data_IF_629124450125
#
_entry.id   IF_629124450125
#
_cell.length_a   1.000
_cell.length_b   1.000
_cell.length_c   1.000
_cell.angle_alpha   90.00
_cell.angle_beta   90.00
_cell.angle_gamma   90.00
#
_symmetry.space_group_name_H-M   'P 1'
#
loop_
_entity.id
_entity.type
_entity.pdbx_description
1 polymer ?
#
# COMPACT_ATOMS: atom_id res chain seq x y z
N UNK A 1 -11.13 7.47 -27.00
CA UNK A 1 -11.35 6.31 -27.27
C UNK A 1 -10.35 5.48 -25.66
N UNK A 2 -11.60 4.72 -25.01
CA UNK A 2 -11.67 4.06 -23.35
C UNK A 2 -10.85 2.83 -24.17
N UNK A 3 -9.61 2.58 -23.79
CA UNK A 3 -9.52 1.63 -23.34
C UNK A 3 -9.98 0.28 -22.84
N UNK A 4 -11.45 -0.07 -23.34
CA UNK A 4 -11.45 -1.27 -22.34
C UNK A 4 -10.46 -2.50 -22.24
N UNK A 5 -9.84 -2.44 -21.02
CA UNK A 5 -8.46 -3.92 -21.02
C UNK A 5 -9.44 -4.78 -20.00
N UNK A 6 -10.04 -5.82 -21.13
CA UNK A 6 -10.30 -7.09 -20.08
C UNK A 6 -9.25 -8.06 -19.50
N UNK A 7 -9.47 -8.42 -18.32
CA UNK A 7 -9.22 -9.19 -17.50
C UNK A 7 -7.23 -8.94 -17.41
N UNK A 8 -7.22 -8.36 -16.12
CA UNK A 8 -5.84 -8.02 -15.79
C UNK A 8 -6.21 -8.56 -14.14
N UNK A 9 -5.55 -9.83 -13.68
CA UNK A 9 -5.79 -9.74 -11.88
C UNK A 9 -5.12 -8.38 -11.54
N UNK A 10 -5.41 -7.61 -10.72
CA UNK A 10 -4.86 -6.69 -9.90
C UNK A 10 -4.02 -6.98 -9.09
N UNK A 11 -2.96 -6.90 -8.65
CA UNK A 11 -2.27 -6.94 -7.35
C UNK A 11 -2.53 -5.71 -6.66
N UNK A 12 -1.90 -5.36 -5.82
CA UNK A 12 -1.96 -3.96 -4.69
C UNK A 12 -1.45 -2.76 -5.49
N UNK A 13 -2.16 -2.13 -5.39
CA UNK A 13 -2.43 -0.97 -5.78
C UNK A 13 -0.91 -0.15 -5.69
N UNK A 14 -0.26 1.00 -6.88
CA UNK A 14 0.43 1.73 -6.09
C UNK A 14 0.47 3.01 -5.11
N UNK A 15 1.33 3.45 -4.41
CA UNK A 15 1.03 5.07 -3.69
C UNK A 15 0.35 5.81 -5.21
N UNK A 16 -0.21 6.45 -3.99
CA UNK A 16 -0.48 7.95 -4.78
C UNK A 16 0.45 8.48 -5.53
N UNK A 17 -0.21 9.41 -6.73
CA UNK A 17 0.54 10.72 -7.68
C UNK A 17 0.09 11.60 -6.52
N UNK A 18 1.52 12.52 -6.52
CA UNK A 18 0.99 14.33 -5.76
C UNK A 18 2.49 14.29 -5.56
N UNK A 19 2.28 15.66 -5.01
CA UNK A 19 3.19 16.56 -4.64
C UNK A 19 3.07 16.83 -3.32
N UNK A 20 3.68 16.98 -1.71
CA UNK A 20 3.76 17.48 -0.82
C UNK A 20 4.88 18.44 -0.27
N UNK A 21 3.76 20.09 -0.01
CA UNK A 21 5.00 20.76 0.44
C UNK A 21 4.88 20.41 2.37
N UNK A 22 6.79 20.67 2.41
CA UNK A 22 6.73 20.53 3.97
C UNK A 22 6.47 19.20 4.74
N UNK A 23 6.93 18.05 3.92
CA UNK A 23 6.55 16.52 4.77
C UNK A 23 6.87 16.73 5.88
N UNK A 24 6.33 16.20 6.74
CA UNK A 24 6.79 15.31 8.48
C UNK A 24 6.78 16.88 9.00
N UNK A 25 6.57 18.18 8.96
CA UNK A 25 6.44 18.93 9.38
C UNK A 25 4.61 20.07 10.37
N UNK A 26 5.41 20.57 10.72
CA UNK A 26 3.52 20.99 11.35
C UNK A 26 3.13 21.76 10.58
N UNK A 27 3.45 22.14 9.44
CA UNK A 27 2.21 22.94 7.91
C UNK A 27 2.30 21.98 6.81
N UNK A 28 2.60 20.76 6.86
CA UNK A 28 2.85 19.69 5.97
C UNK A 28 1.51 19.98 5.17
N UNK A 29 1.03 20.37 4.05
CA UNK A 29 0.27 20.23 2.62
C UNK A 29 0.29 19.69 1.49
N UNK A 30 -0.62 18.51 1.34
CA UNK A 30 -0.73 17.75 -0.05
C UNK A 30 -1.20 18.84 -0.69
N UNK A 31 -0.81 18.71 -1.91
CA UNK A 31 -1.05 19.58 -2.72
C UNK A 31 -1.69 19.05 -4.11
N UNK A 32 -1.96 18.10 -4.29
CA UNK A 32 -2.41 16.86 -5.43
C UNK A 32 -1.09 16.47 -6.47
N UNK A 33 -1.66 15.91 -7.68
CA UNK A 33 -1.18 15.90 -8.39
C UNK A 33 -0.69 16.59 -9.83
N UNK A 34 -1.53 17.75 -9.71
CA UNK A 34 -2.28 19.32 -10.19
C UNK A 34 -2.35 20.45 -9.23
N UNK A 35 -1.29 21.46 -9.42
CA UNK A 35 -1.46 22.55 -8.63
C UNK A 35 -0.69 24.04 -9.09
N UNK A 36 -1.11 24.94 -9.11
CA UNK A 36 -0.32 26.08 -9.58
C UNK A 36 -0.09 27.40 -8.31
N UNK A 37 0.56 28.28 -8.90
CA UNK A 37 0.43 29.41 -7.80
C UNK A 37 0.92 29.41 -6.29
N UNK A 38 1.55 27.70 -5.86
CA UNK A 38 1.63 27.49 -4.50
C UNK A 38 3.42 28.19 -4.24
N UNK A 39 2.66 29.74 -2.87
CA UNK A 39 3.84 30.23 -2.23
C UNK A 39 4.58 29.60 -1.65
N UNK A 40 5.80 29.26 -2.04
CA UNK A 40 7.24 28.89 -1.17
C UNK A 40 7.92 29.47 -0.63
N UNK A 41 8.69 29.87 0.59
CA UNK A 41 9.18 30.57 0.88
C UNK A 41 10.73 29.56 1.20
N UNK A 42 11.91 30.38 2.33
CA UNK A 42 12.92 29.87 2.13
C UNK A 42 12.69 28.39 3.73
N UNK A 43 13.68 27.56 3.52
CA UNK A 43 13.21 26.67 4.08
C UNK A 43 12.01 25.73 4.00
N UNK A 44 11.14 25.99 2.97
CA UNK A 44 10.64 24.85 2.82
C UNK A 44 10.81 23.48 2.21
N UNK A 45 10.43 22.63 1.68
CA UNK A 45 10.59 21.28 1.31
C UNK A 45 9.58 20.95 0.47
N UNK A 46 9.99 20.33 -0.94
CA UNK A 46 9.01 19.88 -1.83
C UNK A 46 9.78 18.60 -2.31
N UNK A 47 8.19 17.88 -1.80
CA UNK A 47 8.73 16.28 -2.76
C UNK A 47 7.68 15.53 -3.31
N UNK A 48 8.39 14.96 -4.54
CA UNK A 48 6.93 14.45 -5.28
C UNK A 48 7.36 13.65 -5.41
N UNK A 49 6.79 12.32 -5.25
CA UNK A 49 7.41 11.10 -5.14
C UNK A 49 6.71 10.59 -7.05
N UNK A 50 7.42 10.02 -7.49
CA UNK A 50 7.14 9.35 -9.01
C UNK A 50 6.29 7.94 -8.90
N UNK A 51 5.52 8.00 -8.65
CA UNK A 51 4.24 6.84 -8.72
C UNK A 51 5.03 5.74 -9.49
N UNK A 52 5.33 4.01 -8.91
CA UNK A 52 5.27 3.24 -9.51
C UNK A 52 3.81 2.46 -10.05
N UNK A 53 4.38 1.59 -10.97
CA UNK A 53 3.18 0.76 -11.67
C UNK A 53 2.07 -0.13 -10.63
N UNK A 54 1.15 -0.89 -10.49
CA UNK A 54 0.09 -1.53 -9.90
C UNK A 54 0.61 -3.07 -10.60
N UNK A 55 1.00 -3.83 -9.70
CA UNK A 55 1.49 -5.13 -9.58
C UNK A 55 0.39 -6.46 -10.69
N UNK A 56 0.65 -7.44 -10.52
CA UNK A 56 -0.03 -8.25 -11.40
C UNK A 56 -0.37 -9.89 -10.69
N UNK A 57 -1.01 -9.85 -10.58
CA UNK A 57 -1.39 -11.42 -10.01
C UNK A 57 -2.00 -11.12 -8.11
N UNK A 58 -1.83 -12.66 -7.78
CA UNK A 58 -2.00 -12.21 -5.90
C UNK A 58 -0.71 -12.48 -5.62
N UNK A 59 -0.55 -11.29 -4.50
CA UNK A 59 0.78 -11.04 -4.06
C UNK A 59 1.13 -12.27 -3.19
N UNK A 60 0.58 -13.25 -2.66
CA UNK A 60 0.78 -14.25 -1.51
C UNK A 60 1.58 -15.62 -2.56
N UNK A 61 1.62 -15.15 -3.63
CA UNK A 61 2.34 -16.55 -4.63
C UNK A 61 3.47 -15.72 -5.31
N UNK A 62 4.26 -14.87 -5.05
CA UNK A 62 5.39 -14.70 -5.06
C UNK A 62 6.66 -15.04 -4.40
N UNK A 63 7.33 -15.51 -5.28
CA UNK A 63 8.14 -16.42 -4.22
C UNK A 63 8.30 -15.81 -3.20
N UNK A 64 9.31 -15.96 -1.73
CA UNK A 64 9.55 -16.04 -0.81
C UNK A 64 11.15 -15.23 -0.97
N UNK A 65 11.47 -15.97 -1.97
CA UNK A 65 12.93 -15.47 -2.20
C UNK A 65 12.82 -14.01 -3.31
N UNK A 66 12.04 -14.33 -4.17
CA UNK A 66 12.20 -13.00 -5.08
C UNK A 66 11.48 -11.42 -3.87
N UNK A 67 10.80 -11.64 -3.03
CA UNK A 67 10.44 -10.98 -2.32
C UNK A 67 12.19 -10.76 -1.22
N UNK A 68 12.35 -11.95 -1.01
CA UNK A 68 13.61 -10.93 -0.40
C UNK A 68 14.75 -10.35 -0.98
N UNK A 69 15.10 -10.70 -2.40
CA UNK A 69 15.87 -9.95 -3.79
C UNK A 69 15.23 -8.16 -3.36
N UNK A 70 13.95 -8.10 -2.83
CA UNK A 70 13.12 -6.71 -3.20
C UNK A 70 13.64 -6.00 -1.75
N UNK A 71 13.72 -6.88 -0.80
CA UNK A 71 14.17 -6.47 0.02
C UNK A 71 15.52 -5.94 0.25
N UNK A 72 16.49 -6.77 -0.27
CA UNK A 72 17.87 -6.22 -0.27
C UNK A 72 17.83 -5.13 -1.34
N UNK A 73 17.31 -4.86 -2.60
CA UNK A 73 17.55 -3.89 -3.93
C UNK A 73 16.90 -2.78 -2.97
N UNK A 74 15.68 -2.79 -1.83
CA UNK A 74 15.24 -1.68 -0.94
C UNK A 74 14.21 -1.36 -1.81
N UNK A 75 13.33 -1.99 -2.52
CA UNK A 75 12.26 -1.73 -3.31
C UNK A 75 10.99 -1.83 -2.53
N UNK A 76 11.31 -3.29 -1.42
CA UNK A 76 10.29 -3.54 -0.62
C UNK A 76 10.91 -3.38 0.90
N UNK A 77 10.15 -2.81 2.09
CA UNK A 77 10.54 -2.69 3.39
C UNK A 77 10.22 -4.36 4.35
N UNK A 78 10.69 -4.26 4.91
CA UNK A 78 10.86 -6.14 5.74
C UNK A 78 9.27 -5.69 6.13
N UNK A 79 8.87 -4.75 6.58
CA UNK A 79 6.94 -4.65 7.08
C UNK A 79 6.50 -4.82 6.12
N UNK A 80 6.81 -4.71 4.86
CA UNK A 80 6.05 -4.63 3.77
C UNK A 80 5.88 -5.98 3.12
N UNK A 81 7.25 -6.58 3.04
CA UNK A 81 7.45 -8.11 2.75
C UNK A 81 6.21 -8.67 3.46
N UNK A 82 6.41 -8.66 5.14
CA UNK A 82 5.42 -9.34 5.51
C UNK A 82 3.81 -9.04 5.64
N UNK A 83 3.25 -7.44 5.39
CA UNK A 83 2.23 -7.26 5.14
C UNK A 83 0.83 -7.32 3.73
N UNK A 84 2.39 -7.10 2.51
CA UNK A 84 1.86 -7.00 1.47
C UNK A 84 2.05 -8.73 1.04
N UNK A 85 2.99 -9.66 0.96
CA UNK A 85 3.47 -10.43 0.70
C UNK A 85 3.30 -11.87 1.34
N UNK A 86 3.30 -11.95 2.63
CA UNK A 86 3.22 -12.74 3.98
C UNK A 86 4.76 -13.15 4.40
N UNK A 87 5.73 -12.38 3.73
CA UNK A 87 7.25 -12.99 3.88
C UNK A 87 7.64 -12.52 4.90
N UNK A 88 8.48 -13.23 6.05
CA UNK A 88 8.92 -12.81 7.07
C UNK A 88 10.33 -12.88 6.78
N UNK A 89 10.97 -12.06 6.90
CA UNK A 89 12.97 -11.81 7.13
C UNK A 89 12.98 -11.16 8.50
N UNK A 90 14.09 -12.25 8.82
CA UNK A 90 15.03 -11.00 9.39
C UNK A 90 16.06 -10.58 8.99
N UNK A 91 16.53 -9.57 9.38
CA UNK A 91 17.83 -8.33 9.29
C UNK A 91 18.57 -9.38 9.98
N UNK A 92 19.92 -9.85 9.74
CA UNK A 92 21.25 -10.05 10.53
C UNK A 92 22.45 -9.30 10.45
N UNK A 93 22.65 -8.69 8.90
CA UNK A 93 23.54 -7.80 9.03
C UNK A 93 23.17 -7.10 7.32
N UNK A 94 22.42 -5.14 8.05
CA UNK A 94 22.35 -4.81 6.56
C UNK A 94 23.54 -4.74 5.59
N UNK A 95 24.23 -4.14 6.46
CA UNK A 95 25.69 -3.36 5.80
C UNK A 95 26.22 -4.73 5.01
N UNK A 96 25.97 -5.83 5.46
CA UNK A 96 26.25 -7.58 4.44
C UNK A 96 25.47 -8.09 3.38
N UNK A 97 24.68 -6.74 3.16
CA UNK A 97 23.16 -7.63 2.74
C UNK A 97 22.67 -9.28 3.23
N UNK A 98 23.04 -9.62 4.65
CA UNK A 98 22.38 -10.94 4.81
C UNK A 98 21.52 -10.62 5.94
N UNK A 99 20.36 -11.01 5.25
CA UNK A 99 19.12 -11.76 5.71
C UNK A 99 18.84 -12.85 6.00
N UNK A 100 17.56 -13.49 6.34
CA UNK A 100 17.37 -14.69 6.46
C UNK A 100 15.54 -15.04 6.62
N UNK A 101 15.25 -15.53 5.06
CA UNK A 101 13.72 -15.97 5.24
C UNK A 101 13.31 -17.05 6.54
N UNK A 102 12.19 -16.56 7.27
CA UNK A 102 11.54 -17.36 8.15
C UNK A 102 10.40 -18.05 7.21
N UNK A 103 10.87 -19.36 6.95
CA UNK A 103 9.36 -20.25 6.08
C UNK A 103 8.59 -20.29 6.96
N UNK A 104 8.38 -20.56 8.51
CA UNK A 104 7.59 -20.91 9.19
C UNK A 104 6.26 -19.95 9.74
N UNK A 105 7.11 -18.88 9.71
CA UNK A 105 6.52 -17.51 9.97
C UNK A 105 5.93 -17.10 8.93
N UNK A 106 6.58 -16.96 7.33
CA UNK A 106 5.82 -17.04 5.92
C UNK A 106 4.80 -17.74 6.46
N UNK A 107 4.89 -19.18 6.00
CA UNK A 107 3.34 -19.70 5.88
C UNK A 107 2.43 -19.43 6.66
N UNK A 108 2.79 -19.27 8.62
CA UNK A 108 1.41 -18.78 9.18
C UNK A 108 1.10 -17.39 8.85
N UNK A 109 1.91 -16.46 8.18
CA UNK A 109 1.95 -15.12 7.57
C UNK A 109 0.66 -14.90 6.56
N UNK A 110 1.31 -16.04 5.31
CA UNK A 110 0.12 -16.17 4.03
C UNK A 110 -0.93 -16.80 4.89
N UNK A 111 -0.94 -17.54 5.65
CA UNK A 111 -1.96 -18.06 5.97
C UNK A 111 -3.35 -16.86 6.63
N UNK A 112 -2.49 -16.61 7.64
CA UNK A 112 -3.04 -15.46 8.27
C UNK A 112 -3.86 -14.54 7.30
N UNK A 113 -3.54 -14.12 6.22
CA UNK A 113 -3.41 -13.16 5.18
C UNK A 113 -5.13 -13.85 3.95
N UNK A 114 -5.02 -14.49 4.04
CA UNK A 114 -5.38 -15.56 2.92
C UNK A 114 -6.82 -15.61 3.74
N UNK A 115 -6.93 -16.26 5.24
CA UNK A 115 -8.28 -16.08 5.57
C UNK A 115 -9.01 -14.99 6.05
N UNK A 116 -8.53 -13.58 6.36
CA UNK A 116 -8.51 -12.58 6.70
C UNK A 116 -8.97 -11.55 5.43
N UNK A 117 -7.98 -11.70 4.40
CA UNK A 117 -8.47 -10.39 3.00
C UNK A 117 -9.65 -10.27 2.86
N UNK A 118 -10.55 -10.93 2.87
CA UNK A 118 -12.11 -11.01 2.46
C UNK A 118 -12.86 -10.30 3.32
N UNK A 119 -12.53 -10.36 4.63
CA UNK A 119 -12.94 -9.68 5.75
C UNK A 119 -13.12 -8.08 5.51
N UNK A 120 -11.19 -7.85 5.22
CA UNK A 120 -11.14 -7.10 5.46
C UNK A 120 -11.53 -5.79 4.79
N UNK A 121 -11.98 -5.87 3.42
CA UNK A 121 -12.35 -5.07 2.12
C UNK A 121 -13.95 -5.16 2.69
N UNK A 122 -14.41 -5.71 3.91
CA UNK A 122 -15.85 -5.61 4.11
C UNK A 122 -16.07 -5.18 5.78
N UNK A 123 -15.02 -4.64 6.10
CA UNK A 123 -14.46 -3.74 7.38
C UNK A 123 -15.03 -2.47 7.19
N UNK A 124 -15.96 -1.95 8.26
CA UNK A 124 -16.24 -0.94 8.80
C UNK A 124 -15.71 0.58 8.16
N UNK A 125 -15.68 1.68 7.52
CA UNK A 125 -15.11 2.85 6.96
C UNK A 125 -14.68 3.77 8.25
N UNK A 126 -15.81 3.72 9.32
CA UNK A 126 -15.39 4.26 10.85
C UNK A 126 -14.31 3.86 11.62
N UNK A 127 -14.36 2.06 11.13
CA UNK A 127 -13.39 1.51 12.18
C UNK A 127 -11.99 1.44 11.29
N UNK A 128 -11.87 1.68 10.05
CA UNK A 128 -10.56 1.62 9.20
C UNK A 128 -10.41 3.71 9.30
N UNK A 129 -10.83 4.30 9.55
CA UNK A 129 -10.44 5.65 10.07
C UNK A 129 -10.14 5.62 11.59
N UNK A 130 -10.64 5.34 12.26
CA UNK A 130 -10.23 6.16 13.97
C UNK A 130 -9.00 4.76 13.71
N UNK A 131 -8.61 3.38 13.17
CA UNK A 131 -7.38 2.95 12.68
C UNK A 131 -6.67 3.89 12.35
N UNK A 132 -6.68 4.81 10.85
CA UNK A 132 -5.93 5.36 10.02
C UNK A 132 -5.40 6.51 10.94
N UNK A 133 -6.19 7.06 11.59
CA UNK A 133 -6.61 8.32 12.76
C UNK A 133 -5.21 8.25 13.94
N UNK A 134 -5.42 7.03 14.49
CA UNK A 134 -4.52 6.90 15.50
C UNK A 134 -3.23 5.83 15.25
N UNK A 135 -3.15 6.14 14.30
CA UNK A 135 -1.60 5.26 13.83
C UNK A 135 -1.32 3.75 13.82
N UNK A 136 -2.46 3.12 14.05
CA UNK A 136 -1.84 1.77 13.93
C UNK A 136 -2.17 1.04 12.90
N UNK A 137 -2.62 1.99 11.15
CA UNK A 137 -2.82 1.68 9.92
C UNK A 137 -1.62 2.86 9.36
N UNK A 138 -1.36 3.03 8.37
CA UNK A 138 -0.59 3.65 7.62
C UNK A 138 -1.35 3.80 6.52
N UNK A 139 -0.98 4.87 5.45
CA UNK A 139 -2.13 5.02 4.26
C UNK A 139 -1.48 3.42 3.13
N UNK A 140 -0.93 2.86 3.10
CA UNK A 140 -0.66 1.64 2.53
C UNK A 140 -2.01 0.78 3.13
N UNK A 141 -1.89 0.55 4.19
CA UNK A 141 -2.66 -0.22 5.18
C UNK A 141 -4.13 -0.43 3.98
N UNK A 142 -4.64 0.88 4.56
CA UNK A 142 -5.81 1.63 4.48
C UNK A 142 -5.79 1.08 2.66
N UNK A 143 -4.89 1.39 1.73
CA UNK A 143 -5.44 1.17 0.67
C UNK A 143 -5.32 0.32 0.08
N UNK A 144 -4.20 -0.62 0.06
CA UNK A 144 -3.78 -2.65 -0.20
C UNK A 144 -4.71 -3.30 0.67
N UNK A 145 -4.94 -3.19 1.65
CA UNK A 145 -5.48 -4.24 3.05
C UNK A 145 -7.04 -4.06 2.98
N UNK A 146 -7.04 -2.81 3.21
CA UNK A 146 -8.94 -2.61 3.27
C UNK A 146 -9.75 -2.29 2.27
N UNK A 147 -9.01 -1.55 1.38
CA UNK A 147 -9.66 -1.19 0.15
C UNK A 147 -10.22 0.12 -0.05
N UNK A 148 -9.60 0.79 0.91
CA UNK A 148 -10.11 2.23 1.54
C UNK A 148 -9.43 3.44 0.57
N UNK A 149 -10.11 4.47 0.52
CA UNK A 149 -9.63 5.63 -0.33
C UNK A 149 -9.88 6.67 0.65
N UNK A 150 -8.61 7.28 0.36
CA UNK A 150 -8.38 8.45 1.36
C UNK A 150 -7.90 9.28 0.69
N UNK A 151 -8.74 10.37 1.16
CA UNK A 151 -8.22 12.20 0.70
C UNK A 151 -7.06 12.76 1.98
N UNK A 152 -5.96 12.20 1.18
CA UNK A 152 -4.73 13.11 1.45
C UNK A 152 -4.54 14.59 2.24
N UNK A 153 -5.43 15.30 1.53
CA UNK A 153 -5.38 16.65 1.99
C UNK A 153 -6.20 17.04 3.52
N UNK A 154 -7.27 16.01 4.07
CA UNK A 154 -8.39 15.79 5.31
C UNK A 154 -7.94 14.72 5.84
N UNK A 155 -6.91 13.72 5.58
CA UNK A 155 -6.48 12.20 5.96
C UNK A 155 -7.63 11.05 6.45
N UNK A 156 -8.81 12.03 5.37
CA UNK A 156 -10.10 11.20 5.93
C UNK A 156 -10.13 10.43 5.12
N UNK A 157 -11.18 9.49 5.50
CA UNK A 157 -11.93 8.14 4.14
C UNK A 157 -12.93 8.72 3.38
N UNK A 158 -12.67 8.42 1.97
CA UNK A 158 -13.66 8.99 0.93
C UNK A 158 -14.77 7.39 1.07
N UNK A 159 -16.17 7.72 1.60
CA UNK A 159 -17.27 6.98 1.28
C UNK A 159 -17.57 6.21 -0.01
N UNK A 160 -17.99 7.22 -0.72
CA UNK A 160 -18.53 6.68 -2.17
C UNK A 160 -17.24 6.01 -2.98
N UNK A 161 -16.11 7.05 -2.81
CA UNK A 161 -14.84 6.21 -3.55
C UNK A 161 -13.88 4.58 -3.41
N UNK A 162 -14.36 4.84 -2.04
CA UNK A 162 -13.84 3.38 -0.70
C UNK A 162 -15.42 2.19 -1.53
N UNK A 163 -16.32 2.81 -1.43
CA UNK A 163 -17.32 1.56 -2.18
C UNK A 163 -16.87 1.29 -3.56
N UNK A 164 -16.96 1.81 -4.29
CA UNK A 164 -16.20 1.53 -5.58
C UNK A 164 -14.84 1.30 -5.75
N UNK A 165 -14.07 1.37 -5.30
CA UNK A 165 -12.73 0.54 -5.51
C UNK A 165 -13.12 -0.51 -4.62
N UNK A 166 -14.00 -1.10 -3.30
CA UNK A 166 -13.88 -2.22 -2.72
C UNK A 166 -14.81 -3.10 -3.65
N UNK A 167 -15.97 -2.70 -4.38
CA UNK A 167 -16.53 -3.46 -5.35
C UNK A 167 -15.56 -3.60 -7.17
N UNK A 168 -14.78 -3.00 -7.26
CA UNK A 168 -14.09 -3.41 -8.40
C UNK A 168 -12.16 -4.59 -7.73
N UNK A 169 -12.57 -4.34 -6.42
CA UNK A 169 -11.27 -5.02 -6.27
C UNK A 169 -11.75 -6.18 -5.79
N UNK A 170 -13.33 -6.52 -5.48
CA UNK A 170 -13.83 -7.67 -5.26
C UNK A 170 -14.13 -8.58 -6.45
N UNK A 171 -14.64 -8.12 -7.83
CA UNK A 171 -14.36 -8.21 -9.32
C UNK A 171 -12.80 -8.66 -9.55
N UNK A 172 -11.90 -8.12 -9.57
CA UNK A 172 -10.83 -7.63 -10.57
C UNK A 172 -9.59 -8.48 -9.78
N UNK A 173 -10.00 -8.64 -8.36
CA UNK A 173 -8.71 -9.44 -7.48
C UNK A 173 -9.53 -10.74 -7.08
N UNK A 174 -9.94 -10.35 -5.91
CA UNK A 174 -10.26 -10.77 -4.79
C UNK A 174 -10.87 -12.33 -5.34
N UNK A 175 -11.29 -12.26 -6.71
CA UNK A 175 -12.10 -13.81 -7.55
C UNK A 175 -11.13 -14.65 -8.27
N UNK A 176 -10.16 -13.99 -8.27
CA UNK A 176 -8.75 -15.30 -8.50
C UNK A 176 -7.43 -15.35 -7.56
N UNK A 177 -7.95 -14.10 -6.52
CA UNK A 177 -7.19 -14.96 -5.85
C UNK A 177 -7.26 -16.05 -4.21
N UNK A 178 -6.29 -17.47 -4.43
CA UNK A 178 -7.19 -18.08 -3.71
C UNK A 178 -6.79 -18.37 -2.29
#
# INVERSE_FOLDING_TARGET
>A
MFLFWPKKIQRLPSSPHGAWLNPGKADERYLGAIFSNVKVQQGDSFVRPSAGGGGLGDPLERSPEDVLEDVIDEYVSIERAKKDYGVVIKEIDKDLDLFEIDFEATEQARSYIRNNRKQWLEENIQTVEDKFANGELDSLDVIRQYGAIIDYATNKVLPESTKQFRESMKTRSLAYWK
#
